data_IF_658196675452
#
_entry.id   IF_658196675452
#
_cell.length_a   1.000
_cell.length_b   1.000
_cell.length_c   1.000
_cell.angle_alpha   90.00
_cell.angle_beta   90.00
_cell.angle_gamma   90.00
#
_symmetry.space_group_name_H-M   'P 1'
#
loop_
_entity.id
_entity.type
_entity.pdbx_description
1 polymer ?
#
# COMPACT_ATOMS: atom_id res chain seq x y z
N UNK A 1 5.80 14.01 20.09
CA UNK A 1 7.41 13.23 19.62
C UNK A 1 7.43 11.88 19.72
N UNK A 2 7.28 11.21 18.52
CA UNK A 2 7.24 9.65 18.23
C UNK A 2 8.28 8.58 19.07
N UNK A 3 8.30 8.40 19.34
CA UNK A 3 9.07 7.03 20.71
C UNK A 3 9.53 6.21 19.51
N UNK A 4 10.69 6.20 18.42
CA UNK A 4 11.07 5.24 17.68
C UNK A 4 11.74 4.08 18.59
N UNK A 5 10.95 3.10 18.61
CA UNK A 5 11.48 1.56 19.00
C UNK A 5 12.31 0.91 17.93
N UNK A 6 12.99 0.13 18.52
CA UNK A 6 13.87 -0.61 17.13
C UNK A 6 12.45 -1.55 16.29
N UNK A 7 11.55 -1.76 17.27
CA UNK A 7 10.85 -2.69 16.50
C UNK A 7 9.66 -1.73 15.79
N UNK A 8 9.57 -1.04 15.85
CA UNK A 8 8.87 -0.21 15.01
C UNK A 8 9.62 0.67 13.97
N UNK A 9 10.86 0.92 14.17
CA UNK A 9 11.48 1.02 13.08
C UNK A 9 12.03 0.33 11.95
N UNK A 10 11.80 -0.93 12.77
CA UNK A 10 11.80 -2.51 11.90
C UNK A 10 10.77 -3.07 10.60
N UNK A 11 9.46 -2.44 11.62
CA UNK A 11 8.29 -3.04 10.79
C UNK A 11 8.05 -1.79 9.72
N UNK A 12 8.74 -0.67 9.81
CA UNK A 12 8.13 0.80 9.35
C UNK A 12 9.34 0.65 7.70
N UNK A 13 10.39 0.13 8.52
CA UNK A 13 11.26 -0.30 7.04
C UNK A 13 10.64 -1.14 6.31
N UNK A 14 10.42 -2.29 7.22
CA UNK A 14 9.78 -3.43 5.87
C UNK A 14 8.34 -3.14 5.27
N UNK A 15 8.36 -2.27 5.95
CA UNK A 15 6.71 -1.48 5.09
C UNK A 15 7.14 -0.23 3.79
N UNK A 16 8.21 -0.03 3.81
CA UNK A 16 8.28 1.16 3.30
C UNK A 16 9.33 0.71 1.93
N UNK A 17 8.56 -0.22 1.02
CA UNK A 17 9.54 -0.85 -0.13
C UNK A 17 8.73 -1.22 -0.76
N UNK A 18 9.29 -1.06 -2.20
CA UNK A 18 9.36 -1.36 -3.24
C UNK A 18 9.11 -2.89 -3.73
N UNK A 19 8.14 -3.85 -4.09
CA UNK A 19 8.46 -4.87 -4.74
C UNK A 19 9.82 -5.04 -5.96
N UNK A 20 10.90 -5.96 -5.99
CA UNK A 20 11.79 -6.02 -6.93
C UNK A 20 12.01 -7.18 -7.51
N UNK A 21 10.76 -8.37 -6.73
CA UNK A 21 10.60 -9.88 -7.57
C UNK A 21 10.22 -9.65 -9.10
N UNK A 22 9.63 -8.63 -9.41
CA UNK A 22 9.15 -8.17 -10.82
C UNK A 22 10.28 -8.41 -11.90
N UNK A 23 11.48 -7.79 -11.13
CA UNK A 23 12.75 -7.93 -12.31
C UNK A 23 13.83 -9.22 -11.87
N UNK A 24 13.34 -9.72 -11.43
CA UNK A 24 14.22 -11.28 -11.00
C UNK A 24 13.85 -12.25 -12.45
N UNK A 25 13.52 -12.02 -13.19
CA UNK A 25 13.47 -12.94 -14.83
C UNK A 25 14.15 -12.51 -15.60
N UNK A 26 14.21 -14.11 -16.29
CA UNK A 26 15.64 -14.05 -17.71
C UNK A 26 16.91 -14.05 -16.57
N UNK A 27 17.60 -13.99 -17.75
CA UNK A 27 19.06 -13.75 -17.58
C UNK A 27 19.71 -12.76 -17.66
N UNK A 28 20.47 -12.89 -16.15
CA UNK A 28 21.45 -11.61 -16.26
C UNK A 28 23.18 -11.86 -16.55
N UNK A 29 24.16 -11.16 -17.53
CA UNK A 29 25.23 -11.70 -17.82
C UNK A 29 26.31 -10.71 -16.51
N UNK A 30 27.01 -11.65 -16.28
CA UNK A 30 28.37 -11.66 -15.01
C UNK A 30 29.08 -11.75 -15.62
N UNK A 31 30.78 -11.08 -15.38
CA UNK A 31 32.03 -11.40 -14.82
C UNK A 31 32.22 -11.96 -14.30
N UNK A 32 32.78 -12.93 -14.18
CA UNK A 32 34.11 -13.68 -13.43
C UNK A 32 35.09 -13.39 -13.35
N UNK A 33 35.47 -12.70 -12.03
CA UNK A 33 36.74 -12.65 -11.98
C UNK A 33 38.08 -13.44 -11.90
N UNK A 34 37.66 -14.26 -11.26
CA UNK A 34 38.17 -15.66 -11.00
C UNK A 34 38.62 -16.48 -11.99
N UNK A 35 37.99 -16.44 -13.66
CA UNK A 35 37.96 -17.18 -14.37
C UNK A 35 38.73 -16.18 -15.69
N UNK A 36 37.95 -15.12 -15.33
CA UNK A 36 37.95 -14.05 -16.62
C UNK A 36 37.17 -13.85 -17.76
N UNK A 37 36.22 -14.66 -17.28
CA UNK A 37 35.06 -14.69 -18.44
C UNK A 37 33.45 -14.07 -17.81
N UNK A 38 32.79 -13.92 -18.82
CA UNK A 38 31.73 -13.70 -18.62
C UNK A 38 30.66 -15.01 -18.50
N UNK A 39 29.61 -14.91 -17.83
CA UNK A 39 28.61 -16.26 -17.45
C UNK A 39 27.20 -15.48 -17.55
N UNK A 40 26.24 -16.36 -18.02
CA UNK A 40 24.90 -15.93 -17.58
C UNK A 40 24.41 -16.74 -16.44
N UNK A 41 24.11 -16.10 -15.60
CA UNK A 41 23.04 -16.16 -14.46
C UNK A 41 21.83 -16.06 -14.85
N UNK A 42 20.94 -17.43 -14.60
CA UNK A 42 19.59 -17.09 -14.38
C UNK A 42 19.09 -16.74 -13.33
N UNK A 43 18.40 -15.86 -13.45
CA UNK A 43 17.45 -15.04 -11.96
C UNK A 43 16.44 -15.96 -11.49
N UNK A 44 15.63 -16.77 -12.53
CA UNK A 44 14.14 -17.50 -11.75
C UNK A 44 14.77 -18.29 -10.69
N UNK A 45 15.86 -18.82 -9.82
CA UNK A 45 15.82 -19.43 -8.52
C UNK A 45 16.18 -18.54 -7.30
N UNK A 46 15.98 -17.12 -7.76
CA UNK A 46 16.36 -15.78 -6.93
C UNK A 46 15.55 -14.87 -6.75
N UNK A 47 14.23 -15.17 -8.00
CA UNK A 47 12.81 -14.33 -7.52
C UNK A 47 12.20 -15.44 -5.94
N UNK A 48 11.57 -14.39 -5.66
CA UNK A 48 11.19 -14.23 -3.97
C UNK A 48 12.01 -14.65 -3.25
N UNK A 49 13.51 -14.66 -3.33
CA UNK A 49 14.49 -14.81 -2.12
C UNK A 49 15.32 -13.55 -1.76
N UNK A 50 15.15 -12.04 -2.51
CA UNK A 50 16.10 -11.10 -1.80
C UNK A 50 15.48 -9.87 -1.23
N UNK A 51 14.22 -10.91 -0.53
CA UNK A 51 13.62 -9.71 0.79
C UNK A 51 12.59 -9.32 0.23
N UNK A 52 11.82 -8.15 1.13
CA UNK A 52 10.53 -7.74 0.83
C UNK A 52 11.04 -6.68 -0.36
N UNK A 53 11.97 -6.09 -0.50
CA UNK A 53 12.01 -5.16 -2.34
C UNK A 53 13.23 -3.85 -1.93
N UNK A 54 13.33 -2.89 -2.21
CA UNK A 54 14.19 -1.83 -1.96
C UNK A 54 13.39 -0.58 -1.51
N UNK A 55 14.26 -0.34 -0.03
CA UNK A 55 13.54 0.87 0.63
C UNK A 55 13.04 1.90 -0.41
N UNK A 56 11.69 2.85 -0.04
CA UNK A 56 11.04 4.29 -0.65
C UNK A 56 11.19 5.17 0.36
N UNK A 57 12.21 5.48 0.58
CA UNK A 57 12.01 6.67 1.58
C UNK A 57 11.11 7.83 1.04
N UNK A 58 10.44 7.84 0.89
CA UNK A 58 9.43 8.59 0.34
C UNK A 58 8.26 7.77 1.18
N UNK A 59 8.01 6.58 1.35
CA UNK A 59 6.75 6.04 1.37
C UNK A 59 7.02 5.72 2.92
N UNK A 60 8.88 5.78 3.59
CA UNK A 60 8.97 5.81 4.74
C UNK A 60 8.66 7.27 5.88
N UNK A 61 8.76 8.49 5.00
CA UNK A 61 8.50 9.22 5.50
C UNK A 61 6.77 9.68 5.80
N UNK A 62 6.33 9.60 4.60
CA UNK A 62 4.57 9.48 4.87
C UNK A 62 4.45 8.88 6.14
N UNK A 63 4.69 7.79 6.27
CA UNK A 63 4.50 6.59 6.95
C UNK A 63 4.31 7.68 8.87
N UNK A 64 5.69 8.27 8.62
CA UNK A 64 6.22 9.34 9.74
C UNK A 64 5.21 9.96 10.03
N UNK A 65 5.04 10.85 8.61
CA UNK A 65 4.05 12.22 8.69
C UNK A 65 2.64 11.89 9.02
N UNK A 66 1.97 10.50 9.36
CA UNK A 66 0.73 9.80 9.96
C UNK A 66 0.00 9.57 8.67
N UNK A 67 0.43 10.11 7.01
CA UNK A 67 -0.37 9.33 6.10
C UNK A 67 -0.49 7.78 6.04
N UNK A 68 -1.86 7.33 6.45
CA UNK A 68 -2.54 6.15 6.05
C UNK A 68 -1.44 5.69 5.05
N UNK A 69 -1.27 4.22 4.79
CA UNK A 69 -0.65 3.34 3.74
C UNK A 69 -1.55 2.55 4.22
N UNK A 70 -2.05 2.00 2.65
CA UNK A 70 -2.98 0.75 2.67
C UNK A 70 -2.32 -0.30 1.80
N UNK A 71 -1.75 -1.04 2.36
CA UNK A 71 -1.15 -2.92 2.36
C UNK A 71 -1.84 -3.53 1.41
N UNK A 72 -1.81 -3.63 -0.16
CA UNK A 72 -2.57 -4.26 -0.74
C UNK A 72 -1.52 -5.72 -1.24
N UNK A 73 -2.00 -6.87 -1.32
CA UNK A 73 -1.15 -7.92 -2.49
C UNK A 73 -1.43 -7.74 -3.66
N UNK A 74 -0.81 -7.89 -4.29
CA UNK A 74 -0.93 -7.80 -6.27
C UNK A 74 -1.72 -9.08 -6.30
N UNK A 75 -3.01 -8.92 -7.28
CA UNK A 75 -4.10 -9.87 -7.95
C UNK A 75 -4.50 -10.39 -7.13
N UNK A 76 -4.63 -10.29 -5.90
CA UNK A 76 -5.62 -10.29 -4.98
C UNK A 76 -6.79 -9.20 -4.31
N UNK A 77 -7.67 -9.45 -4.31
CA UNK A 77 -9.07 -8.58 -3.35
C UNK A 77 -8.50 -8.56 -2.18
N UNK A 78 -8.33 -6.81 -1.57
CA UNK A 78 -8.06 -6.72 -0.08
C UNK A 78 -9.61 -5.79 -0.01
N UNK A 79 -9.52 -6.37 1.21
CA UNK A 79 -10.45 -6.06 2.56
C UNK A 79 -9.60 -4.86 3.49
N UNK A 80 -9.95 -3.92 3.93
CA UNK A 80 -8.86 -3.08 4.07
C UNK A 80 -10.13 -2.24 5.14
N UNK A 81 -10.11 -2.37 6.82
CA UNK A 81 -10.97 -1.98 7.34
C UNK A 81 -10.04 0.12 7.64
N UNK A 82 -10.93 1.00 7.06
CA UNK A 82 -10.76 2.40 7.62
C UNK A 82 -10.75 3.11 8.96
N UNK A 83 -10.95 2.75 9.50
CA UNK A 83 -11.13 2.62 10.85
C UNK A 83 -10.10 2.45 11.75
N UNK A 84 -9.34 1.47 10.71
CA UNK A 84 -7.89 0.90 11.18
C UNK A 84 -6.86 2.76 11.25
N UNK A 85 -7.25 2.75 9.97
CA UNK A 85 -6.30 4.10 9.29
C UNK A 85 -6.42 5.60 9.86
N UNK A 86 -7.30 6.09 9.98
CA UNK A 86 -7.72 7.32 10.21
C UNK A 86 -8.01 7.85 11.28
N UNK A 87 -7.79 6.65 12.85
CA UNK A 87 -6.71 7.14 14.24
C UNK A 87 -8.69 7.75 14.78
N UNK A 88 -8.50 8.40 15.93
CA UNK A 88 -9.78 8.57 16.46
C UNK A 88 -10.83 9.12 16.11
N UNK A 89 -10.52 10.04 15.07
CA UNK A 89 -11.64 10.24 13.94
C UNK A 89 -12.46 9.30 13.23
N UNK A 90 -12.13 8.30 12.77
CA UNK A 90 -12.97 6.91 12.65
C UNK A 90 -14.61 6.82 12.97
N UNK A 91 -14.51 7.20 14.34
CA UNK A 91 -15.70 6.69 14.95
C UNK A 91 -17.06 7.76 14.59
N UNK A 92 -16.50 9.36 14.03
CA UNK A 92 -17.32 10.30 13.86
C UNK A 92 -17.63 10.70 12.12
N UNK A 93 -16.81 9.70 11.86
CA UNK A 93 -16.42 9.24 10.18
C UNK A 93 -17.19 8.79 9.36
N UNK A 94 -18.50 8.61 8.40
CA UNK A 94 -19.67 8.07 7.83
C UNK A 94 -18.57 7.89 6.48
N UNK A 95 -18.00 6.86 5.89
CA UNK A 95 -17.77 7.03 4.47
C UNK A 95 -18.57 7.04 3.57
N UNK A 96 -17.99 7.68 2.48
CA UNK A 96 -18.88 7.72 1.43
C UNK A 96 -18.63 7.07 0.02
N UNK A 97 -17.31 7.37 -0.03
CA UNK A 97 -16.63 6.65 -1.24
C UNK A 97 -15.46 6.84 -1.55
N UNK A 98 -14.83 6.55 -2.50
CA UNK A 98 -13.53 6.82 -2.61
C UNK A 98 -13.03 6.73 -4.08
N UNK A 99 -11.96 7.61 -4.47
CA UNK A 99 -11.62 7.95 -6.02
C UNK A 99 -9.88 7.64 -5.99
N UNK A 100 -10.02 6.79 -7.09
CA UNK A 100 -8.36 6.80 -7.40
C UNK A 100 -8.10 7.51 -8.87
N UNK A 101 -7.11 8.54 -9.42
CA UNK A 101 -7.42 9.05 -10.89
C UNK A 101 -6.69 7.99 -11.52
N UNK A 102 -6.89 8.06 -13.01
CA UNK A 102 -6.75 7.25 -14.20
C UNK A 102 -5.42 6.76 -14.19
N UNK A 103 -4.28 7.53 -13.86
CA UNK A 103 -3.05 7.56 -13.56
C UNK A 103 -2.99 6.16 -12.87
N UNK A 104 -3.34 6.15 -11.20
CA UNK A 104 -3.28 5.34 -10.51
C UNK A 104 -3.95 4.36 -10.64
N UNK A 105 -4.93 4.22 -11.42
CA UNK A 105 -5.55 2.87 -12.09
C UNK A 105 -4.56 2.11 -12.78
N UNK A 106 -4.37 3.07 -13.64
CA UNK A 106 -3.30 2.20 -14.64
C UNK A 106 -2.23 1.66 -14.24
N UNK A 107 -1.50 2.81 -13.56
CA UNK A 107 0.02 2.13 -13.26
C UNK A 107 -0.57 1.05 -11.76
N UNK A 108 -1.52 0.87 -11.19
CA UNK A 108 -1.94 -0.12 -10.67
C UNK A 108 -2.47 -1.26 -10.93
N UNK A 109 -2.83 -1.20 -11.77
CA UNK A 109 -3.96 -2.29 -12.15
C UNK A 109 -5.36 -2.31 -11.85
N UNK A 110 -5.56 -1.53 -11.99
CA UNK A 110 -6.87 -1.33 -10.96
C UNK A 110 -8.21 -1.75 -12.05
N UNK A 111 -8.68 -2.74 -11.89
CA UNK A 111 -9.48 -2.88 -13.14
C UNK A 111 -11.21 -2.51 -13.13
N UNK A 112 -11.46 -2.83 -11.48
CA UNK A 112 -13.07 -2.31 -10.69
C UNK A 112 -12.59 -1.38 -9.77
N UNK A 113 -13.69 -0.37 -10.30
CA UNK A 113 -13.78 0.59 -8.66
C UNK A 113 -13.55 -0.08 -7.91
N UNK A 114 -12.96 0.85 -7.00
CA UNK A 114 -12.85 0.57 -5.32
C UNK A 114 -14.33 1.10 -4.65
N UNK A 115 -14.53 0.01 -4.09
CA UNK A 115 -15.64 0.33 -2.95
C UNK A 115 -15.62 0.65 -1.60
N UNK A 116 -16.35 1.57 -0.77
CA UNK A 116 -16.98 1.33 0.56
C UNK A 116 -17.88 0.94 0.70
N UNK A 117 -17.74 0.13 1.90
CA UNK A 117 -19.12 -0.68 2.43
C UNK A 117 -19.04 -0.90 4.04
N UNK A 118 -19.46 0.01 4.64
CA UNK A 118 -19.62 0.00 6.35
C UNK A 118 -17.80 -0.03 6.91
N UNK A 119 -17.51 0.91 6.51
CA UNK A 119 -16.43 1.98 6.53
C UNK A 119 -15.02 0.56 6.21
N UNK A 120 -15.42 -0.27 5.69
CA UNK A 120 -14.11 -1.61 5.01
C UNK A 120 -14.28 -0.29 3.26
N UNK A 121 -13.20 -0.77 3.05
CA UNK A 121 -12.09 -0.08 1.64
C UNK A 121 -12.25 -1.91 1.48
N UNK A 122 -13.06 -2.36 0.06
CA UNK A 122 -12.60 -3.41 -1.08
C UNK A 122 -12.00 -2.55 -2.37
N UNK A 123 -10.89 -3.12 -2.57
CA UNK A 123 -9.98 -2.67 -3.47
C UNK A 123 -9.02 -4.08 -4.79
N UNK A 124 -9.12 -4.16 -5.70
CA UNK A 124 -8.12 -5.26 -6.08
C UNK A 124 -7.00 -4.83 -6.92
N UNK A 125 -6.16 -4.68 -6.84
CA UNK A 125 -4.35 -3.85 -7.60
C UNK A 125 -3.91 -5.37 -8.50
N UNK A 126 -3.72 -5.19 -9.67
CA UNK A 126 -2.84 -6.45 -10.13
C UNK A 126 -1.50 -6.00 -10.39
N UNK A 127 -1.29 -4.90 -9.99
CA UNK A 127 0.24 -4.49 -10.49
C UNK A 127 0.95 -3.81 -9.00
N UNK A 128 2.40 -4.23 -8.56
CA UNK A 128 3.06 -3.84 -7.92
C UNK A 128 3.44 -2.01 -8.25
N UNK A 129 3.07 -1.44 -6.78
CA UNK A 129 3.51 0.25 -7.09
C UNK A 129 2.82 0.71 -6.01
N UNK A 130 2.90 2.02 -5.92
CA UNK A 130 2.28 2.82 -5.30
C UNK A 130 1.36 3.59 -5.86
N UNK A 131 0.43 4.75 -4.86
CA UNK A 131 -0.13 5.84 -5.62
C UNK A 131 -1.21 5.90 -5.04
N UNK A 132 -2.25 7.35 -4.67
CA UNK A 132 -2.87 7.99 -3.49
C UNK A 132 -4.25 7.33 -4.29
N UNK A 133 -4.75 7.07 -2.96
CA UNK A 133 -6.58 7.07 -3.09
C UNK A 133 -7.23 8.56 -2.27
N UNK A 134 -8.23 8.85 -2.63
CA UNK A 134 -9.22 9.98 -2.67
C UNK A 134 -10.15 9.25 -1.46
N UNK A 135 -10.49 9.69 -0.14
CA UNK A 135 -11.62 9.00 0.54
C UNK A 135 -12.88 10.17 1.11
N UNK A 136 -13.93 10.08 0.98
CA UNK A 136 -14.88 10.95 0.77
C UNK A 136 -15.44 10.45 2.48
N UNK A 137 -15.64 11.16 3.32
CA UNK A 137 -16.02 10.63 4.73
C UNK A 137 -17.56 12.23 4.74
N UNK A 138 -18.57 11.85 5.89
CA UNK A 138 -19.16 13.02 6.46
C UNK A 138 -18.77 12.99 7.93
N UNK A 139 -18.89 13.83 8.48
CA UNK A 139 -18.33 14.44 9.86
C UNK A 139 -20.11 14.82 10.27
N UNK A 140 -20.69 13.98 11.50
CA UNK A 140 -21.46 14.60 12.66
C UNK A 140 -23.15 14.27 11.68
N UNK A 141 -22.95 12.93 10.76
CA UNK A 141 -24.25 12.65 10.34
C UNK A 141 -25.33 11.48 11.36
N UNK A 142 -25.33 12.02 13.03
CA UNK A 142 -26.24 11.87 13.60
C UNK A 142 -27.99 11.70 12.67
N UNK A 143 -28.97 10.87 12.57
CA UNK A 143 -30.04 11.57 12.07
C UNK A 143 -30.75 11.07 13.59
N UNK A 144 -30.89 12.17 13.85
CA UNK A 144 -31.93 12.09 15.07
C UNK A 144 -32.81 12.93 14.32
N UNK A 145 -33.91 11.36 14.73
CA UNK A 145 -35.44 11.75 13.57
C UNK A 145 -36.24 12.68 13.80
N UNK A 146 -36.93 13.76 12.87
CA UNK A 146 -37.78 14.33 12.73
C UNK A 146 -36.96 15.78 12.54
N UNK A 147 -37.00 16.15 10.95
CA UNK A 147 -36.94 17.54 10.98
C UNK A 147 -35.75 18.21 10.78
N UNK A 148 -35.07 18.76 9.48
CA UNK A 148 -34.07 19.18 9.13
C UNK A 148 -32.41 18.67 9.88
N UNK A 149 -32.29 17.80 8.45
CA UNK A 149 -31.01 17.63 8.65
C UNK A 149 -29.64 18.24 8.31
N UNK A 150 -29.12 19.10 9.59
CA UNK A 150 -28.19 19.65 9.80
C UNK A 150 -26.98 18.57 8.82
N UNK A 151 -26.34 19.49 7.10
CA UNK A 151 -25.90 18.34 6.59
C UNK A 151 -24.37 18.06 7.31
N UNK A 152 -23.90 16.64 7.47
CA UNK A 152 -22.61 16.47 7.83
C UNK A 152 -21.95 17.61 6.83
N UNK A 153 -20.43 17.83 7.52
CA UNK A 153 -19.32 18.11 6.69
C UNK A 153 -18.44 17.03 6.20
N UNK A 154 -18.84 17.96 4.87
CA UNK A 154 -17.62 16.47 3.58
C UNK A 154 -16.49 16.55 4.04
N UNK A 155 -15.87 15.56 4.68
CA UNK A 155 -13.77 15.85 4.74
C UNK A 155 -13.49 14.66 3.35
N UNK A 156 -12.00 15.60 3.19
CA UNK A 156 -11.78 14.75 2.46
C UNK A 156 -10.41 13.86 2.79
N UNK A 157 -10.05 12.74 3.01
CA UNK A 157 -9.35 12.00 3.49
C UNK A 157 -7.78 11.13 2.31
N UNK A 158 -7.08 11.36 2.36
CA UNK A 158 -6.13 11.00 1.66
C UNK A 158 -5.18 9.42 2.28
N UNK A 159 -4.91 8.84 1.15
CA UNK A 159 -4.12 7.25 1.83
C UNK A 159 -3.21 6.84 0.47
N UNK A 160 -2.51 6.40 0.63
CA UNK A 160 -1.54 5.57 0.06
C UNK A 160 -1.52 4.49 -0.71
N UNK A 161 -1.57 3.95 -1.55
CA UNK A 161 -1.51 2.38 -1.78
C UNK A 161 -0.23 1.72 -2.03
N UNK A 162 0.00 1.02 -1.28
CA UNK A 162 1.10 0.31 -1.34
C UNK A 162 1.06 -1.09 -2.00
N UNK A 163 1.15 -1.09 -3.59
CA UNK A 163 0.88 -2.95 -3.63
C UNK A 163 2.10 -3.36 -3.55
N UNK A 164 1.92 -4.62 -3.42
CA UNK A 164 3.01 -5.53 -3.15
C UNK A 164 2.81 -6.88 -3.93
N UNK A 165 4.01 -6.98 -4.69
CA UNK A 165 3.80 -9.10 -4.94
C UNK A 165 3.74 -10.09 -4.40
N UNK A 166 3.90 -10.94 -4.51
CA UNK A 166 4.04 -11.97 -3.93
C UNK A 166 5.17 -12.18 -2.93
N UNK A 167 5.02 -12.25 -1.10
CA UNK A 167 5.85 -12.12 -0.62
C UNK A 167 7.03 -13.39 -1.03
N UNK A 168 8.55 -13.10 -0.87
CA UNK A 168 9.39 -13.60 -0.81
C UNK A 168 9.73 -15.15 -0.07
N UNK A 169 9.45 -16.36 -0.36
CA UNK A 169 9.36 -17.95 0.22
C UNK A 169 10.21 -18.04 1.46
N UNK A 170 11.16 -17.08 2.04
CA UNK A 170 11.91 -17.24 2.48
C UNK A 170 12.31 -15.99 3.79
N UNK A 171 10.85 -15.49 4.05
CA UNK A 171 10.80 -14.26 4.54
C UNK A 171 11.83 -13.11 4.72
N UNK A 172 12.28 -13.16 4.13
CA UNK A 172 13.59 -12.03 3.33
C UNK A 172 15.10 -12.07 4.91
N UNK A 173 15.91 -11.43 5.01
CA UNK A 173 16.49 -11.31 5.79
C UNK A 173 16.07 -10.91 7.28
N UNK A 174 14.76 -9.75 7.15
CA UNK A 174 13.67 -9.30 8.27
C UNK A 174 12.48 -9.84 8.72
#
# INVERSE_FOLDING_TARGET
>A
GYTLTPDYLRALIQTSVHDINQYQTGTKRLFDYNTGSYYNMNLAPYAKKLGSGYIDAHLLLMQMDSTPCLYIKSGEEATLSLDEYFGDDSESLTYQGCEVTDEVRDALGIQSKPRIENGMLSIQCNKPGTGRIKIYAIIGGESVGGGDSMGGMVVEREAELVVRGAKAENGGWL
#
